data_IF_815942113438
#
_entry.id   IF_815942113438
#
_cell.length_a   1.000
_cell.length_b   1.000
_cell.length_c   1.000
_cell.angle_alpha   90.00
_cell.angle_beta   90.00
_cell.angle_gamma   90.00
#
_symmetry.space_group_name_H-M   'P 1'
#
loop_
_entity.id
_entity.type
_entity.pdbx_description
1 polymer ?
#
# COMPACT_ATOMS: atom_id res chain seq x y z
N UNK A 1 4.63 7.96 -9.77
CA UNK A 1 5.89 8.10 -9.77
C UNK A 1 6.21 7.11 -10.62
N UNK A 2 7.10 6.86 -11.09
CA UNK A 2 8.23 6.30 -12.35
C UNK A 2 9.25 5.73 -12.15
N UNK A 3 9.61 4.46 -13.15
CA UNK A 3 10.56 3.12 -12.55
C UNK A 3 11.99 3.61 -12.46
N UNK A 4 12.30 4.71 -12.50
CA UNK A 4 13.67 5.10 -12.54
C UNK A 4 13.54 6.02 -10.92
N UNK A 5 12.87 6.65 -10.71
CA UNK A 5 12.60 7.28 -9.16
C UNK A 5 12.08 6.03 -8.12
N UNK A 6 11.58 5.12 -8.05
CA UNK A 6 10.99 3.73 -7.86
C UNK A 6 12.79 2.98 -7.25
N UNK A 7 13.54 2.85 -8.56
CA UNK A 7 15.37 2.50 -8.50
C UNK A 7 15.68 3.35 -7.63
N UNK A 8 15.86 4.52 -7.55
CA UNK A 8 16.41 5.14 -6.70
C UNK A 8 16.21 5.61 -5.54
N UNK A 9 14.64 5.22 -5.08
CA UNK A 9 14.11 5.40 -3.49
C UNK A 9 14.19 4.06 -2.83
N UNK A 10 13.87 2.89 -3.20
CA UNK A 10 13.77 1.80 -2.77
C UNK A 10 14.79 0.78 -4.14
N UNK A 11 15.94 0.64 -3.77
CA UNK A 11 16.39 -0.39 -4.84
C UNK A 11 16.46 -1.68 -4.58
N UNK A 12 16.27 -2.04 -3.03
CA UNK A 12 16.15 -3.48 -2.48
C UNK A 12 14.73 -4.16 -2.96
N UNK A 13 13.87 -3.12 -3.24
CA UNK A 13 12.78 -3.67 -3.80
C UNK A 13 12.42 -3.47 -5.03
N UNK A 14 12.88 -2.55 -5.69
CA UNK A 14 13.33 -2.70 -6.87
C UNK A 14 14.26 -3.90 -8.16
N UNK A 15 15.33 -4.05 -7.39
CA UNK A 15 16.00 -5.34 -7.15
C UNK A 15 14.85 -6.59 -7.28
N UNK A 16 14.15 -6.97 -6.30
CA UNK A 16 13.29 -7.85 -6.32
C UNK A 16 11.76 -8.20 -7.13
N UNK A 17 11.28 -6.56 -7.75
CA UNK A 17 10.62 -6.81 -8.53
C UNK A 17 10.60 -7.11 -10.47
N UNK A 18 9.72 -7.84 -10.84
CA UNK A 18 9.55 -8.11 -11.90
C UNK A 18 10.32 -7.25 -13.17
N UNK A 19 11.31 -7.58 -13.99
CA UNK A 19 12.19 -6.55 -14.73
C UNK A 19 10.76 -5.48 -16.12
N UNK A 20 9.45 -6.14 -15.95
CA UNK A 20 8.33 -5.44 -16.57
C UNK A 20 7.89 -4.55 -15.65
N UNK A 21 7.63 -4.79 -14.29
CA UNK A 21 7.38 -3.50 -13.36
C UNK A 21 8.25 -1.54 -13.90
N UNK A 22 6.80 -1.39 -14.78
CA UNK A 22 7.37 0.12 -15.30
C UNK A 22 6.92 1.26 -14.18
N UNK A 23 5.71 0.98 -13.57
CA UNK A 23 5.38 1.90 -12.69
C UNK A 23 4.62 1.19 -11.56
N UNK A 24 4.48 2.15 -10.41
CA UNK A 24 3.61 2.45 -9.31
C UNK A 24 2.74 1.57 -8.98
N UNK A 25 1.95 1.83 -9.84
CA UNK A 25 0.36 1.15 -9.79
C UNK A 25 0.18 -0.21 -10.26
N UNK A 26 1.54 -0.85 -11.11
CA UNK A 26 1.58 -1.97 -10.98
C UNK A 26 1.97 -3.01 -9.62
N UNK A 27 2.28 -2.56 -8.33
CA UNK A 27 3.26 -3.22 -7.52
C UNK A 27 1.59 -2.46 -6.00
N UNK A 28 1.46 -0.95 -6.22
CA UNK A 28 0.84 -0.69 -5.27
C UNK A 28 -0.46 0.34 -5.61
N UNK A 29 -1.64 0.11 -5.73
CA UNK A 29 -2.65 1.24 -5.89
C UNK A 29 -3.29 2.08 -4.55
N UNK A 30 -3.23 2.98 -4.60
CA UNK A 30 -3.91 4.04 -3.66
C UNK A 30 -5.12 4.35 -4.40
N UNK A 31 -6.49 4.77 -3.50
CA UNK A 31 -7.72 4.98 -4.35
C UNK A 31 -8.47 6.01 -2.76
N UNK A 32 -9.17 6.90 -3.36
CA UNK A 32 -9.87 8.08 -2.05
C UNK A 32 -11.16 7.07 -2.24
N UNK A 33 -11.30 6.70 -0.79
CA UNK A 33 -12.65 5.92 -0.36
C UNK A 33 -13.55 6.79 -0.23
N UNK A 34 -14.50 6.53 -1.35
CA UNK A 34 -15.62 7.30 -1.43
C UNK A 34 -16.84 6.47 -1.03
N UNK A 35 -18.05 6.96 -0.67
CA UNK A 35 -19.13 6.13 -0.36
C UNK A 35 -19.96 6.76 -1.81
N UNK A 36 -19.63 6.04 -2.70
CA UNK A 36 -20.18 5.75 -4.13
C UNK A 36 -21.21 4.76 -3.91
N UNK A 37 -22.61 5.41 -3.95
CA UNK A 37 -23.95 5.13 -3.76
C UNK A 37 -24.26 3.56 -4.26
N UNK A 38 -23.41 3.35 -5.54
CA UNK A 38 -24.25 2.63 -6.71
C UNK A 38 -22.96 1.03 -6.43
N UNK A 39 -21.75 1.03 -5.73
CA UNK A 39 -20.94 0.49 -5.61
C UNK A 39 -20.70 -0.86 -4.08
N UNK A 40 -21.69 -1.90 -4.68
CA UNK A 40 -21.71 -3.38 -3.39
C UNK A 40 -20.51 -4.12 -3.11
N UNK A 41 -19.28 -3.26 -3.70
CA UNK A 41 -18.11 -3.97 -3.71
C UNK A 41 -17.13 -3.59 -2.86
N UNK A 42 -17.58 -2.69 -1.90
CA UNK A 42 -16.46 -2.51 -0.62
C UNK A 42 -17.01 -1.80 0.46
N UNK A 43 -18.10 -2.32 0.83
CA UNK A 43 -19.23 -2.90 2.35
C UNK A 43 -18.22 -2.81 2.93
N UNK A 44 -16.93 -3.57 3.23
CA UNK A 44 -16.07 -3.60 4.49
C UNK A 44 -15.49 -2.54 4.87
N UNK A 45 -14.93 -1.19 4.11
CA UNK A 45 -14.53 -0.18 5.02
C UNK A 45 -15.37 1.20 4.71
N UNK A 46 -15.69 1.60 5.76
CA UNK A 46 -16.48 2.71 5.41
C UNK A 46 -15.35 4.25 5.43
N UNK A 47 -15.77 4.28 4.77
CA UNK A 47 -15.10 5.98 4.27
C UNK A 47 -15.36 7.30 5.21
N UNK A 48 -16.10 6.99 6.27
CA UNK A 48 -16.09 7.95 7.39
C UNK A 48 -14.65 7.69 8.22
N UNK A 49 -14.70 6.41 8.28
CA UNK A 49 -13.50 5.77 9.35
C UNK A 49 -12.21 5.64 8.44
N UNK A 50 -11.77 5.62 6.99
CA UNK A 50 -10.99 5.52 6.11
C UNK A 50 -10.82 6.07 4.96
N UNK A 51 -10.25 7.61 5.54
CA UNK A 51 -10.46 8.36 3.69
C UNK A 51 -9.66 7.75 2.50
N UNK A 52 -8.77 6.69 2.58
CA UNK A 52 -8.20 5.89 1.72
C UNK A 52 -8.12 4.43 1.36
N UNK A 53 -8.42 4.06 0.06
CA UNK A 53 -8.38 2.40 0.45
C UNK A 53 -6.77 2.13 -0.24
N UNK A 54 -5.74 1.25 0.28
CA UNK A 54 -4.70 0.46 -0.48
C UNK A 54 -4.49 -0.26 -0.79
N UNK A 55 -3.95 -0.98 -1.92
CA UNK A 55 -3.99 -2.18 -2.43
C UNK A 55 -2.55 -2.39 -2.46
N UNK A 56 -2.29 -3.54 -2.00
CA UNK A 56 -0.79 -4.34 -2.26
C UNK A 56 -0.75 -5.43 -3.32
N UNK A 57 -0.74 -5.33 -4.33
CA UNK A 57 -1.07 -6.32 -5.39
C UNK A 57 -0.55 -7.18 -5.59
N UNK A 58 -1.29 -8.31 -5.55
CA UNK A 58 -0.56 -9.78 -5.85
C UNK A 58 1.40 -9.88 -6.40
N UNK A 59 1.08 -8.86 -6.76
CA UNK A 59 2.86 -9.22 -7.79
C UNK A 59 3.80 -8.74 -6.74
N UNK A 60 3.19 -7.23 -5.94
CA UNK A 60 4.04 -6.99 -4.87
C UNK A 60 4.26 -8.02 -3.86
N UNK A 61 3.05 -8.93 -3.21
CA UNK A 61 2.97 -9.72 -1.96
C UNK A 61 3.55 -11.05 -2.39
N UNK A 62 3.69 -11.30 -3.98
CA UNK A 62 4.41 -12.43 -4.30
C UNK A 62 6.28 -12.15 -4.08
N UNK A 63 6.28 -10.94 -4.33
CA UNK A 63 7.63 -10.52 -4.47
C UNK A 63 8.53 -10.09 -3.06
N UNK A 64 7.87 -9.77 -2.01
CA UNK A 64 8.21 -9.41 -1.16
C UNK A 64 7.74 -10.96 0.06
N UNK A 65 7.38 -12.03 -0.68
CA UNK A 65 7.03 -12.82 0.29
C UNK A 65 6.03 -12.67 1.52
N UNK A 66 5.43 -13.92 2.17
CA UNK A 66 4.43 -14.09 2.52
C UNK A 66 4.90 -13.94 4.24
N UNK A 67 5.73 -14.52 4.71
CA UNK A 67 7.04 -14.12 5.74
C UNK A 67 7.30 -12.48 6.18
N UNK A 68 7.65 -11.77 5.52
CA UNK A 68 7.92 -10.37 5.27
C UNK A 68 6.08 -9.82 5.18
N UNK A 69 4.98 -10.09 4.51
CA UNK A 69 4.17 -9.61 4.15
C UNK A 69 3.18 -9.35 5.66
N UNK A 70 3.03 -10.80 6.51
CA UNK A 70 2.24 -10.78 7.59
C UNK A 70 3.29 -9.89 8.63
N UNK A 71 4.60 -9.20 8.87
CA UNK A 71 5.21 -8.20 9.55
C UNK A 71 4.35 -6.52 8.99
N UNK A 72 4.33 -6.54 7.78
CA UNK A 72 4.23 -5.31 7.69
C UNK A 72 2.88 -5.15 8.04
N UNK A 73 1.98 -5.40 7.76
CA UNK A 73 0.66 -4.73 8.61
C UNK A 73 0.57 -4.72 9.87
N UNK A 74 1.13 -5.02 11.12
CA UNK A 74 2.09 -4.28 12.28
C UNK A 74 2.68 -3.12 12.17
N UNK A 75 3.58 -3.56 11.13
CA UNK A 75 4.45 -1.84 11.06
C UNK A 75 3.68 -0.87 10.37
N UNK A 76 2.90 -0.99 9.34
CA UNK A 76 1.70 0.07 9.07
C UNK A 76 1.09 0.72 10.12
N UNK A 77 0.74 -0.14 11.13
CA UNK A 77 -0.27 0.04 12.22
C UNK A 77 0.63 1.16 12.97
N UNK A 78 1.46 0.83 13.09
CA UNK A 78 2.75 1.38 14.04
C UNK A 78 3.31 2.67 13.94
N UNK A 79 3.37 3.21 12.00
CA UNK A 79 4.13 4.41 11.55
C UNK A 79 3.40 5.16 12.41
N UNK A 80 2.77 5.64 13.00
CA UNK A 80 2.30 6.75 13.67
C UNK A 80 1.73 7.98 12.58
N UNK A 81 1.79 7.61 11.69
CA UNK A 81 1.14 8.81 10.22
C UNK A 81 -0.22 8.27 10.29
N UNK A 82 -0.78 7.59 10.43
CA UNK A 82 -1.93 6.82 10.11
C UNK A 82 -2.82 7.29 11.46
N UNK A 83 -3.97 7.54 11.39
CA UNK A 83 -4.64 8.83 12.52
C UNK A 83 -5.58 6.66 12.65
N UNK A 84 -5.91 6.26 12.00
CA UNK A 84 -6.70 5.19 11.79
C UNK A 84 -5.98 4.24 10.58
N UNK A 85 -6.04 2.24 11.25
CA UNK A 85 -5.40 1.58 9.90
C UNK A 85 -6.17 0.48 10.24
N UNK A 86 -6.77 -0.28 9.24
CA UNK A 86 -7.06 -1.48 9.35
C UNK A 86 -6.63 -2.07 8.36
N UNK A 87 -6.65 -3.29 8.38
CA UNK A 87 -6.11 -4.93 7.50
C UNK A 87 -7.17 -5.22 7.15
N UNK A 88 -8.11 -5.38 5.86
CA UNK A 88 -9.25 -5.87 5.54
C UNK A 88 -8.57 -7.31 4.96
N UNK A 89 -7.42 -7.96 4.64
CA UNK A 89 -6.61 -8.76 4.57
C UNK A 89 -6.61 -8.81 2.68
N UNK A 90 -5.93 -9.93 2.07
CA UNK A 90 -5.68 -9.93 0.78
C UNK A 90 -5.02 -9.25 0.53
N UNK A 91 -4.18 -8.30 1.03
CA UNK A 91 -3.44 -6.97 0.46
C UNK A 91 -4.30 -5.64 0.88
N UNK A 92 -5.50 -5.48 1.14
CA UNK A 92 -6.17 -4.22 0.99
C UNK A 92 -6.39 -3.70 2.43
N UNK A 93 -6.17 -2.21 2.10
CA UNK A 93 -6.02 -1.63 3.82
C UNK A 93 -6.64 -0.53 3.54
N UNK A 94 -7.48 0.15 4.76
CA UNK A 94 -8.32 1.62 4.99
C UNK A 94 -7.03 1.98 5.89
N UNK A 95 -6.61 3.27 5.25
CA UNK A 95 -6.14 4.34 6.23
C UNK A 95 -6.75 5.36 6.11
N UNK A 96 -6.74 6.35 7.61
CA UNK A 96 -7.16 7.49 7.97
C UNK A 96 -5.72 8.42 8.00
N UNK A 97 -6.19 9.22 6.72
CA UNK A 97 -4.59 9.88 6.93
C UNK A 97 -4.95 11.28 6.30
N UNK A 98 -3.87 12.34 6.59
CA UNK A 98 -3.97 13.86 6.20
C UNK A 98 -2.83 13.83 5.18
N UNK A 99 -2.41 12.87 4.88
CA UNK A 99 -1.46 12.42 3.82
C UNK A 99 -2.02 11.83 2.67
N UNK A 100 -1.74 12.78 1.72
CA UNK A 100 -2.42 12.53 -0.49
C UNK A 100 -1.52 10.75 -0.44
N UNK A 101 -1.86 10.15 -1.07
CA UNK A 101 -1.78 9.06 -2.42
C UNK A 101 0.14 8.93 -2.45
N UNK A 102 0.50 9.95 -2.62
CA UNK A 102 2.08 9.93 -2.40
C UNK A 102 2.32 9.69 -1.20
N UNK A 103 2.41 10.78 -0.52
CA UNK A 103 2.31 10.12 1.12
C UNK A 103 2.53 8.80 1.75
N UNK A 104 0.96 8.09 1.50
CA UNK A 104 0.97 6.76 1.81
C UNK A 104 1.28 5.41 0.81
N UNK A 105 2.18 6.28 -0.75
CA UNK A 105 3.03 5.15 -1.34
C UNK A 105 4.25 5.22 -0.32
N UNK A 106 4.85 6.63 -0.42
CA UNK A 106 5.97 6.32 0.60
C UNK A 106 6.33 5.56 1.69
N UNK A 107 4.99 5.73 2.58
CA UNK A 107 4.44 4.99 3.90
C UNK A 107 5.60 3.66 3.94
N UNK A 108 4.21 2.87 2.51
CA UNK A 108 3.91 1.80 2.48
C UNK A 108 5.11 1.21 1.68
N UNK A 109 5.68 1.76 1.15
CA UNK A 109 7.31 1.32 -0.19
C UNK A 109 8.29 1.46 0.70
N UNK A 110 8.30 2.40 1.93
CA UNK A 110 9.93 2.48 2.64
C UNK A 110 9.90 1.84 3.74
N UNK A 111 8.33 1.13 4.36
CA UNK A 111 8.56 0.08 5.50
C UNK A 111 9.03 -1.19 4.70
N UNK A 112 8.52 -1.66 3.28
CA UNK A 112 8.76 -2.90 3.03
C UNK A 112 10.52 -3.36 2.22
N UNK A 113 11.08 -1.26 1.98
CA UNK A 113 12.62 -1.17 1.47
C UNK A 113 13.46 -1.62 2.88
N UNK A 114 13.15 -1.48 4.04
CA UNK A 114 13.37 -1.51 5.34
C UNK A 114 13.55 -2.53 5.64
N UNK A 115 12.49 -3.53 5.15
CA UNK A 115 12.37 -5.04 6.16
C UNK A 115 12.76 -6.26 5.12
N UNK A 116 13.06 -5.30 3.99
CA UNK A 116 13.71 -6.36 2.81
C UNK A 116 15.78 -6.27 3.42
#
# INVERSE_FOLDING_TARGET
>A
MSRDELRKSYPKLFDILPEDTTELRYILVIDENFNDVDSDEFDAIDPEDFNYLVYMTELLQESIGSDLYEKLSDRYAQSGIFEDFYDAGDGLFGVMTKEGEDGIAKIFLSEIERSL
#
